data_IF_725466811842
#
_entry.id   IF_725466811842
#
_cell.length_a   1.000
_cell.length_b   1.000
_cell.length_c   1.000
_cell.angle_alpha   90.00
_cell.angle_beta   90.00
_cell.angle_gamma   90.00
#
_symmetry.space_group_name_H-M   'P 1'
#
loop_
_entity.id
_entity.type
_entity.pdbx_description
1 polymer ?
#
# COMPACT_ATOMS: atom_id res chain seq x y z
N UNK A 1 12.73 12.95 -7.14
CA UNK A 1 11.67 13.04 -6.01
C UNK A 1 12.11 13.91 -5.03
N UNK A 2 11.26 15.11 -4.50
CA UNK A 2 11.39 15.94 -3.71
C UNK A 2 10.61 15.51 -2.57
N UNK A 3 11.14 15.49 -1.11
CA UNK A 3 10.13 14.36 -0.16
C UNK A 3 10.05 16.03 0.52
N UNK A 4 9.20 16.14 1.42
CA UNK A 4 8.90 17.30 2.74
C UNK A 4 9.37 16.35 4.24
N UNK A 5 9.35 17.08 4.94
CA UNK A 5 9.72 16.93 5.98
C UNK A 5 9.38 15.54 6.30
N UNK A 6 8.22 15.43 6.48
CA UNK A 6 7.14 14.48 7.08
C UNK A 6 7.43 13.03 6.58
N UNK A 7 7.54 13.52 5.15
CA UNK A 7 7.59 12.54 3.82
C UNK A 7 9.35 11.57 4.30
N UNK A 8 9.75 12.25 4.92
CA UNK A 8 11.80 11.85 4.92
C UNK A 8 11.60 11.66 6.22
N UNK A 9 10.69 11.98 7.36
CA UNK A 9 10.49 11.39 8.62
C UNK A 9 10.41 10.16 8.67
N UNK A 10 9.12 9.68 7.51
CA UNK A 10 8.33 8.36 7.23
C UNK A 10 9.74 7.68 6.76
N UNK A 11 10.47 7.82 6.03
CA UNK A 11 11.42 7.18 5.32
C UNK A 11 12.76 6.87 6.08
N UNK A 12 12.69 7.23 6.82
CA UNK A 12 14.06 7.76 8.20
C UNK A 12 13.06 6.32 9.39
N UNK A 13 12.25 5.73 9.31
CA UNK A 13 11.23 5.21 10.39
C UNK A 13 11.02 5.51 11.45
N UNK A 14 10.73 6.87 11.57
CA UNK A 14 10.21 7.86 12.60
C UNK A 14 8.88 7.19 13.19
N UNK A 15 8.06 7.04 11.75
CA UNK A 15 6.58 6.18 12.02
C UNK A 15 6.98 4.77 12.21
N UNK A 16 7.54 4.25 12.68
CA UNK A 16 7.68 2.15 12.06
C UNK A 16 8.20 1.85 11.28
N UNK A 17 8.64 0.41 11.15
CA UNK A 17 9.54 0.36 10.01
C UNK A 17 8.21 -0.29 8.74
N UNK A 18 6.89 -0.86 9.29
CA UNK A 18 6.06 -0.91 8.05
C UNK A 18 6.06 0.09 6.93
N UNK A 19 5.62 1.41 7.81
CA UNK A 19 5.81 2.41 6.79
C UNK A 19 6.61 3.21 6.43
N UNK A 20 7.91 3.27 6.80
CA UNK A 20 9.28 3.42 6.28
C UNK A 20 9.36 2.30 4.76
N UNK A 21 9.24 1.14 4.92
CA UNK A 21 8.93 0.28 3.76
C UNK A 21 7.83 0.62 2.86
N UNK A 22 6.81 0.87 3.03
CA UNK A 22 5.71 1.14 2.36
C UNK A 22 6.15 2.49 1.79
N UNK A 23 6.66 3.71 2.08
CA UNK A 23 7.18 5.06 1.57
C UNK A 23 8.27 4.55 1.04
N UNK A 24 9.23 3.81 0.87
CA UNK A 24 10.39 3.50 0.47
C UNK A 24 10.32 2.77 -1.04
N UNK A 25 9.08 1.88 -1.20
CA UNK A 25 8.66 1.15 -2.30
C UNK A 25 8.04 2.84 -2.70
N UNK A 26 7.22 3.82 -2.36
CA UNK A 26 6.80 4.83 -2.90
C UNK A 26 7.47 5.85 -3.66
N UNK A 27 8.78 6.37 -2.93
CA UNK A 27 9.74 6.92 -3.47
C UNK A 27 10.68 6.08 -4.80
N UNK A 28 10.93 4.98 -4.45
CA UNK A 28 11.66 3.84 -5.46
C UNK A 28 10.64 4.14 -6.74
N UNK A 29 9.21 4.31 -6.80
CA UNK A 29 8.37 4.53 -8.36
C UNK A 29 8.09 5.69 -8.42
N UNK A 30 8.39 6.75 -7.55
CA UNK A 30 8.64 8.11 -8.04
C UNK A 30 9.94 8.54 -8.39
N UNK A 31 11.03 7.80 -8.21
CA UNK A 31 12.41 7.98 -8.69
C UNK A 31 12.71 7.43 -10.07
N UNK A 32 11.66 6.35 -10.43
CA UNK A 32 11.43 5.17 -11.24
C UNK A 32 11.10 6.48 -12.72
N UNK A 33 9.73 6.79 -12.36
CA UNK A 33 9.09 7.75 -13.17
C UNK A 33 9.72 9.18 -13.72
N UNK A 34 10.71 9.65 -12.43
CA UNK A 34 11.00 11.34 -12.61
C UNK A 34 10.10 12.41 -12.13
N UNK A 35 9.28 11.76 -11.52
CA UNK A 35 8.07 12.46 -10.47
C UNK A 35 8.83 13.41 -9.93
N UNK A 36 8.42 14.80 -9.86
CA UNK A 36 9.42 16.05 -9.01
C UNK A 36 8.97 15.75 -7.19
N UNK A 37 7.72 15.58 -6.84
CA UNK A 37 7.37 15.16 -5.53
C UNK A 37 6.00 13.86 -5.09
N UNK A 38 5.23 13.62 -4.24
CA UNK A 38 4.66 13.11 -3.80
C UNK A 38 3.22 14.09 -3.76
N UNK A 39 2.09 13.16 -3.94
CA UNK A 39 0.60 14.30 -3.91
C UNK A 39 0.07 13.55 -2.73
N UNK A 40 -0.97 14.59 -1.47
CA UNK A 40 -1.51 14.05 -0.41
C UNK A 40 -2.76 13.28 -1.76
N UNK A 41 -3.55 12.64 -1.24
CA UNK A 41 -4.70 11.83 -1.70
C UNK A 41 -5.84 11.47 -0.41
N UNK A 42 -6.83 11.35 -0.39
CA UNK A 42 -7.84 11.60 0.26
C UNK A 42 -8.76 10.31 0.38
N UNK A 43 -8.61 9.24 -0.83
CA UNK A 43 -9.41 8.06 -1.20
C UNK A 43 -7.90 7.22 -1.41
N UNK A 44 -8.08 5.61 -1.48
CA UNK A 44 -7.45 4.99 -1.56
C UNK A 44 -8.09 3.84 -2.31
N UNK A 45 -7.88 3.01 -3.06
CA UNK A 45 -8.26 1.68 -3.90
C UNK A 45 -7.05 0.65 -3.57
N UNK A 46 -7.44 -0.62 -3.54
CA UNK A 46 -6.16 -1.48 -3.68
C UNK A 46 -6.21 -2.44 -4.74
N UNK A 47 -6.35 -2.36 -5.52
CA UNK A 47 -7.07 -3.45 -7.23
C UNK A 47 -6.12 -4.45 -7.06
N UNK A 48 -6.35 -5.29 -5.76
CA UNK A 48 -5.64 -6.62 -5.75
C UNK A 48 -6.58 -8.06 -6.54
N UNK A 49 -5.63 -8.66 -7.03
CA UNK A 49 -6.59 -10.24 -7.04
C UNK A 49 -6.58 -11.47 -6.26
N UNK A 50 -6.23 -11.18 -4.56
CA UNK A 50 -6.31 -12.01 -3.66
C UNK A 50 -5.31 -12.86 -3.93
N UNK A 51 -4.09 -12.89 -4.73
CA UNK A 51 -3.36 -13.99 -5.23
C UNK A 51 -2.42 -14.02 -4.08
N UNK A 52 -1.01 -15.12 -3.95
CA UNK A 52 0.06 -15.41 -3.46
C UNK A 52 0.77 -13.89 -3.02
N UNK A 53 1.42 -13.47 -4.22
CA UNK A 53 1.85 -12.13 -4.20
C UNK A 53 1.18 -10.80 -3.38
N UNK A 54 -0.48 -10.82 -3.40
CA UNK A 54 -0.83 -9.99 -2.65
C UNK A 54 -1.02 -9.88 -1.24
N UNK A 55 -0.84 -11.46 -0.80
CA UNK A 55 -0.88 -11.83 0.41
C UNK A 55 0.39 -11.92 1.23
N UNK A 56 1.34 -11.98 0.31
CA UNK A 56 2.76 -12.02 1.09
C UNK A 56 3.18 -10.45 1.46
N UNK A 57 2.95 -10.06 0.31
CA UNK A 57 3.19 -8.62 0.35
C UNK A 57 2.60 -7.51 1.71
N UNK A 58 1.11 -7.90 1.83
CA UNK A 58 0.13 -7.29 2.86
C UNK A 58 0.75 -7.78 4.30
N UNK A 59 1.02 -9.40 4.87
CA UNK A 59 1.93 -10.30 5.66
C UNK A 59 3.07 -9.44 5.95
N UNK A 60 4.00 -9.52 5.22
CA UNK A 60 5.08 -8.38 5.11
C UNK A 60 4.95 -6.80 5.49
N UNK A 61 4.13 -5.97 5.13
CA UNK A 61 3.70 -5.19 5.86
C UNK A 61 3.19 -5.01 7.20
N UNK A 62 2.18 -6.24 7.68
CA UNK A 62 1.58 -6.44 8.74
C UNK A 62 2.49 -6.78 10.17
N UNK A 63 3.57 -7.80 9.62
CA UNK A 63 4.44 -8.13 10.07
C UNK A 63 5.50 -7.13 11.20
N UNK A 64 5.42 -6.16 10.03
CA UNK A 64 6.57 -4.88 10.78
C UNK A 64 5.39 -3.77 11.06
N UNK A 65 4.39 -3.94 11.48
CA UNK A 65 3.56 -3.10 12.00
C UNK A 65 2.88 -1.99 11.63
N UNK A 66 2.88 -2.39 9.87
CA UNK A 66 1.99 -1.39 9.31
C UNK A 66 0.45 -1.11 9.41
N UNK A 67 0.59 0.24 9.34
CA UNK A 67 -1.42 0.37 9.03
C UNK A 67 -1.61 1.12 8.16
N UNK A 68 -2.78 1.62 7.28
CA UNK A 68 -3.55 1.79 6.51
C UNK A 68 -3.69 3.22 7.01
N UNK A 69 -2.92 4.02 6.90
CA UNK A 69 -3.59 5.88 7.06
C UNK A 69 -4.93 6.29 6.58
N UNK A 70 -4.89 5.67 5.56
CA UNK A 70 -6.83 5.80 4.69
C UNK A 70 -7.30 4.44 4.31
N UNK A 71 -8.48 4.32 4.98
CA UNK A 71 -8.73 2.89 4.78
C UNK A 71 -8.64 2.75 3.39
N UNK A 72 -8.91 1.57 2.48
CA UNK A 72 -8.64 1.82 1.47
C UNK A 72 -10.23 0.81 0.78
N UNK A 73 -10.56 0.68 -0.37
CA UNK A 73 -11.88 -0.24 -0.88
C UNK A 73 -10.65 -0.60 -1.24
N UNK A 74 -11.44 -2.34 -1.69
CA UNK A 74 -10.91 -3.36 -2.07
C UNK A 74 -11.86 -3.51 -3.72
N UNK A 75 -11.31 -4.87 -4.18
CA UNK A 75 -12.48 -5.29 -5.36
C UNK A 75 -12.92 -6.22 -4.86
N UNK A 76 -14.63 -6.25 -5.26
CA UNK A 76 -15.28 -7.22 -4.85
C UNK A 76 -15.02 -8.50 -4.65
N UNK A 77 -14.42 -9.46 -3.40
CA UNK A 77 -14.29 -10.19 -3.32
C UNK A 77 -15.62 -11.65 -3.83
N UNK A 78 -14.79 -12.60 -5.27
CA UNK A 78 -15.59 -13.36 -5.79
C UNK A 78 -16.37 -14.69 -4.41
N UNK A 79 -17.43 -13.97 -4.51
CA UNK A 79 -18.72 -14.77 -3.67
C UNK A 79 -18.71 -16.30 -3.78
N UNK A 80 -17.63 -17.07 -3.82
CA UNK A 80 -17.51 -18.48 -4.00
C UNK A 80 -18.90 -19.20 -3.53
N UNK A 81 -19.70 -19.13 -2.31
CA UNK A 81 -20.99 -19.67 -1.95
C UNK A 81 -21.96 -19.16 -3.60
N UNK A 82 -22.38 -17.85 -3.60
CA UNK A 82 -22.75 -17.60 -4.69
C UNK A 82 -22.27 -18.11 -6.41
N UNK A 83 -20.94 -18.39 -6.72
CA UNK A 83 -20.48 -19.36 -7.68
C UNK A 83 -21.49 -20.84 -7.82
N UNK A 84 -21.35 -21.59 -6.83
CA UNK A 84 -21.59 -22.98 -6.29
C UNK A 84 -22.80 -22.89 -6.64
N UNK A 85 -23.81 -22.17 -6.07
CA UNK A 85 -25.00 -22.12 -6.14
C UNK A 85 -25.62 -21.40 -8.05
N UNK A 86 -24.96 -20.88 -8.40
CA UNK A 86 -26.01 -20.74 -9.71
C UNK A 86 -24.99 -20.61 -10.76
N UNK A 87 -23.78 -21.41 -10.81
CA UNK A 87 -22.89 -21.83 -12.25
C UNK A 87 -22.98 -23.49 -11.95
#
# INVERSE_FOLDING_TARGET
MKLTNYEQDVLNGKYGEGAAMAMEIQVAIGETFDAPRMVPVTRTHVALSAQDADLWFAEKLLSKGAKCKIPPTINPSICIKYLNEHL
#
